data_IF_046315068143
#
_entry.id   IF_046315068143
#
_cell.length_a   1.000
_cell.length_b   1.000
_cell.length_c   1.000
_cell.angle_alpha   90.00
_cell.angle_beta   90.00
_cell.angle_gamma   90.00
#
_symmetry.space_group_name_H-M   'P 1'
#
loop_
_entity.id
_entity.type
_entity.pdbx_description
1 polymer ?
#
# COMPACT_ATOMS: atom_id res chain seq x y z
N UNK A 1 21.10 16.00 -29.53
CA UNK A 1 19.85 16.13 -29.08
C UNK A 1 19.24 16.49 -27.83
N UNK A 2 19.70 17.62 -26.91
CA UNK A 2 19.56 17.90 -25.94
C UNK A 2 18.89 19.10 -25.70
N UNK A 3 17.49 20.03 -26.17
CA UNK A 3 18.06 21.26 -25.90
C UNK A 3 16.56 21.67 -26.09
N UNK A 4 15.40 21.07 -25.32
CA UNK A 4 14.20 21.33 -24.99
C UNK A 4 13.61 21.44 -24.03
N UNK A 5 14.68 20.77 -22.26
CA UNK A 5 14.07 20.96 -21.28
C UNK A 5 13.99 22.76 -20.54
N UNK A 6 15.76 23.38 -21.38
CA UNK A 6 15.97 24.09 -20.27
C UNK A 6 15.12 25.88 -20.95
N UNK A 7 14.55 25.63 -22.18
CA UNK A 7 13.70 26.83 -22.68
C UNK A 7 12.08 26.82 -21.98
N UNK A 8 11.78 25.74 -21.54
CA UNK A 8 10.24 25.48 -21.20
C UNK A 8 10.45 25.90 -19.35
N UNK A 9 11.84 25.85 -18.88
CA UNK A 9 11.70 26.24 -17.21
C UNK A 9 11.95 27.77 -17.45
N UNK A 10 13.04 28.12 -18.02
CA UNK A 10 12.96 29.94 -18.09
C UNK A 10 11.62 30.44 -18.99
N UNK A 11 10.99 30.04 -19.79
CA UNK A 11 9.74 30.40 -20.00
C UNK A 11 8.70 30.44 -19.20
N UNK A 12 8.85 29.19 -17.91
CA UNK A 12 7.40 29.18 -17.12
C UNK A 12 8.08 30.24 -15.89
N UNK A 13 9.20 30.32 -15.67
CA UNK A 13 9.61 31.14 -14.40
C UNK A 13 10.02 32.36 -14.86
N UNK A 14 9.43 33.43 -16.21
CA UNK A 14 9.39 34.65 -16.57
C UNK A 14 8.14 34.76 -16.96
N UNK A 15 6.55 34.28 -16.95
CA UNK A 15 5.80 34.85 -17.47
C UNK A 15 4.50 34.54 -16.57
N UNK A 16 4.97 33.81 -14.54
CA UNK A 16 4.11 34.19 -13.78
C UNK A 16 4.64 34.76 -12.74
N UNK A 17 6.07 35.17 -12.55
CA UNK A 17 6.22 36.03 -11.23
C UNK A 17 6.43 37.12 -11.50
N UNK A 18 5.57 37.96 -12.55
CA UNK A 18 4.99 39.62 -12.59
C UNK A 18 4.21 39.93 -11.51
N UNK A 19 3.74 39.10 -10.71
CA UNK A 19 1.97 40.21 -10.25
C UNK A 19 2.52 38.98 -9.03
N UNK A 20 3.34 39.89 -7.80
CA UNK A 20 3.07 39.47 -6.47
C UNK A 20 2.26 39.24 -5.31
N UNK A 21 1.37 38.97 -5.87
CA UNK A 21 -0.33 38.77 -5.10
C UNK A 21 -0.83 37.78 -5.24
N UNK A 22 -0.50 36.76 -5.93
CA UNK A 22 -1.39 35.70 -6.41
C UNK A 22 -1.49 34.32 -5.40
N UNK A 23 0.09 34.35 -5.00
CA UNK A 23 0.43 33.39 -4.13
C UNK A 23 -0.09 33.27 -2.40
N UNK A 24 -0.24 34.93 -2.14
CA UNK A 24 -0.95 35.04 -0.38
C UNK A 24 -1.99 34.92 -0.08
N UNK A 25 -2.93 35.11 -1.84
CA UNK A 25 -4.10 35.01 -1.53
C UNK A 25 -4.59 33.40 -1.79
N UNK A 26 -3.99 32.36 -2.07
CA UNK A 26 -4.23 30.70 -2.09
C UNK A 26 -4.85 30.09 -0.50
N UNK A 27 -5.58 29.20 -0.92
CA UNK A 27 -5.78 28.94 0.64
C UNK A 27 -4.55 28.20 1.09
N UNK A 28 -4.46 28.13 2.56
CA UNK A 28 -3.15 28.10 3.29
C UNK A 28 -2.66 26.85 3.04
N UNK A 29 -3.60 25.72 2.22
CA UNK A 29 -3.57 24.14 2.21
C UNK A 29 -2.75 23.90 0.55
N UNK A 30 -3.06 25.02 -0.04
CA UNK A 30 -2.18 25.15 -1.64
C UNK A 30 -0.65 26.00 -1.48
N UNK A 31 -0.87 26.67 -0.68
CA UNK A 31 0.21 27.25 0.38
C UNK A 31 1.21 26.44 0.35
N UNK A 32 0.93 25.41 1.48
CA UNK A 32 1.65 24.37 1.85
C UNK A 32 2.39 23.44 0.74
N UNK A 33 1.29 23.13 -0.10
CA UNK A 33 1.62 21.95 -0.93
C UNK A 33 2.67 22.51 -1.92
N UNK A 34 2.73 24.19 -2.47
CA UNK A 34 4.22 24.82 -2.99
C UNK A 34 4.85 25.14 -2.40
N UNK A 35 4.54 25.04 -1.16
CA UNK A 35 5.84 24.87 -0.17
C UNK A 35 6.86 23.50 -0.28
N UNK A 36 6.29 22.59 -0.07
CA UNK A 36 6.48 21.43 0.09
C UNK A 36 7.32 20.82 -1.62
N UNK A 37 6.39 21.45 -2.77
CA UNK A 37 7.44 21.20 -4.13
C UNK A 37 8.26 22.48 -3.91
N UNK A 38 8.29 23.17 -3.95
CA UNK A 38 9.57 24.01 -3.67
C UNK A 38 10.71 23.93 -3.38
N UNK A 39 10.75 22.63 -1.97
CA UNK A 39 11.42 22.38 -1.09
C UNK A 39 11.93 21.16 -2.03
N UNK A 40 11.12 20.42 -2.16
CA UNK A 40 11.54 19.15 -3.34
C UNK A 40 12.17 19.31 -4.18
N UNK A 41 12.24 20.40 -4.71
CA UNK A 41 12.55 21.05 -6.06
C UNK A 41 14.18 21.50 -6.13
N UNK A 42 14.03 22.19 -5.11
CA UNK A 42 15.80 23.23 -4.10
C UNK A 42 16.34 21.87 -4.13
N UNK A 43 15.70 20.76 -3.36
CA UNK A 43 16.43 19.20 -2.67
C UNK A 43 17.60 18.66 -4.05
N UNK A 44 16.61 18.61 -5.04
CA UNK A 44 16.71 17.54 -6.32
C UNK A 44 17.27 18.46 -7.59
N UNK A 45 17.69 19.98 -7.31
CA UNK A 45 17.99 20.77 -8.31
C UNK A 45 18.57 21.73 -7.39
N UNK A 46 19.91 21.97 -6.65
CA UNK A 46 20.23 22.83 -5.89
C UNK A 46 20.57 24.02 -6.77
N UNK A 47 20.46 25.08 -6.56
CA UNK A 47 20.86 26.56 -6.99
C UNK A 47 22.11 26.13 -7.29
N UNK A 48 23.00 26.69 -8.23
CA UNK A 48 24.41 26.79 -8.62
C UNK A 48 25.14 27.96 -7.32
N UNK A 49 25.75 27.45 -6.59
CA UNK A 49 26.39 28.10 -5.73
C UNK A 49 26.90 29.41 -6.78
N UNK A 50 26.17 30.44 -6.06
CA UNK A 50 26.63 31.51 -6.23
C UNK A 50 27.99 31.81 -5.63
N UNK A 51 29.26 31.74 -5.65
CA UNK A 51 30.63 32.18 -5.59
C UNK A 51 31.35 32.24 -6.93
N UNK A 52 31.62 33.36 -7.12
CA UNK A 52 32.62 33.94 -7.69
C UNK A 52 33.93 33.34 -7.24
N UNK A 53 34.81 33.47 -7.87
CA UNK A 53 36.56 32.96 -7.44
C UNK A 53 36.76 31.62 -7.14
N UNK A 54 37.84 31.21 -6.90
CA UNK A 54 39.23 31.08 -7.80
C UNK A 54 40.24 29.88 -7.45
N UNK A 55 40.47 28.67 -8.33
CA UNK A 55 42.09 28.87 -8.32
C UNK A 55 42.42 27.05 -7.54
N UNK A 56 41.97 26.29 -8.74
CA UNK A 56 43.11 25.30 -8.40
C UNK A 56 43.90 24.16 -7.72
N UNK A 57 44.37 23.27 -7.38
CA UNK A 57 43.65 21.40 -7.84
C UNK A 57 44.61 20.87 -6.43
N UNK A 58 43.75 19.50 -6.38
CA UNK A 58 44.37 18.80 -5.59
C UNK A 58 44.10 17.56 -4.65
N UNK A 59 43.83 16.62 -4.35
CA UNK A 59 43.18 15.83 -3.36
C UNK A 59 42.74 14.28 -3.45
N UNK A 60 43.30 13.51 -4.26
CA UNK A 60 42.79 12.06 -3.94
C UNK A 60 42.71 11.81 -2.25
N UNK A 61 41.41 11.44 -2.54
CA UNK A 61 40.82 10.39 -1.42
C UNK A 61 39.99 9.47 -1.85
N UNK A 62 40.00 8.33 -1.14
CA UNK A 62 39.13 7.12 -1.56
C UNK A 62 38.25 6.94 -0.10
N UNK A 63 36.60 7.28 -0.88
CA UNK A 63 35.60 7.26 0.78
C UNK A 63 34.67 6.64 -0.14
N UNK A 64 34.75 5.24 0.21
CA UNK A 64 33.19 4.49 0.46
C UNK A 64 32.23 4.52 -0.18
N UNK A 65 31.51 4.02 -1.78
CA UNK A 65 31.48 2.78 -1.32
C UNK A 65 30.17 2.05 -0.37
N UNK A 66 28.87 3.09 -0.76
CA UNK A 66 27.55 2.84 0.13
C UNK A 66 27.17 1.56 -0.32
N UNK A 67 27.53 0.67 0.62
CA UNK A 67 27.18 -1.05 0.33
C UNK A 67 25.62 -0.91 0.23
N UNK A 68 24.83 -1.30 -0.40
CA UNK A 68 23.15 -1.83 0.44
C UNK A 68 23.15 -3.29 1.22
N UNK A 69 23.22 -2.78 2.65
CA UNK A 69 22.55 -4.31 2.96
C UNK A 69 22.76 -3.59 4.71
N UNK A 70 21.30 -3.35 4.77
CA UNK A 70 20.97 -3.43 6.27
C UNK A 70 19.73 -4.02 5.82
N UNK A 71 19.74 -5.41 7.41
CA UNK A 71 18.42 -5.84 7.37
C UNK A 71 17.00 -4.45 7.91
N UNK A 72 15.71 -4.26 7.19
CA UNK A 72 14.71 -3.52 7.96
C UNK A 72 14.55 -3.67 9.21
N UNK A 73 15.38 -2.71 9.98
CA UNK A 73 15.23 -2.78 11.58
C UNK A 73 13.75 -3.38 11.67
N UNK A 74 13.12 -4.76 12.71
CA UNK A 74 11.47 -4.45 13.23
C UNK A 74 11.64 -3.19 13.82
N UNK A 75 10.62 -2.29 13.14
CA UNK A 75 9.38 -1.58 14.16
C UNK A 75 9.29 -2.20 15.69
N UNK A 76 9.96 -1.20 16.75
CA UNK A 76 9.80 -1.66 17.98
C UNK A 76 8.01 -2.03 17.94
N UNK A 77 7.64 -3.09 18.09
CA UNK A 77 6.15 -3.68 18.64
C UNK A 77 5.24 -3.99 17.15
N UNK A 78 6.12 -4.33 15.97
CA UNK A 78 5.89 -4.92 14.83
C UNK A 78 5.57 -6.38 15.27
N UNK A 79 4.07 -6.93 14.53
CA UNK A 79 3.66 -8.25 15.17
C UNK A 79 3.48 -9.07 13.86
N UNK A 80 4.00 -10.09 13.49
CA UNK A 80 4.10 -10.78 12.47
C UNK A 80 2.88 -12.18 12.69
N UNK A 81 2.52 -12.02 11.61
CA UNK A 81 1.34 -13.01 11.82
C UNK A 81 0.78 -13.37 9.87
N UNK A 82 -0.78 -14.15 9.93
CA UNK A 82 -1.17 -14.56 8.72
C UNK A 82 -2.42 -13.70 8.65
N UNK A 83 -3.35 -13.69 7.57
CA UNK A 83 -4.47 -13.20 7.70
C UNK A 83 -5.38 -14.72 7.31
N UNK A 84 -6.04 -14.55 8.22
CA UNK A 84 -7.57 -16.05 7.96
C UNK A 84 -8.65 -15.66 7.24
N UNK A 85 -9.45 -15.94 6.81
CA UNK A 85 -10.44 -15.85 6.07
C UNK A 85 -11.56 -17.03 5.89
N UNK A 86 -12.75 -15.67 7.18
CA UNK A 86 -13.90 -16.77 7.35
C UNK A 86 -15.05 -16.08 7.24
N UNK A 87 -16.31 -16.87 6.90
CA UNK A 87 -17.31 -16.78 6.65
C UNK A 87 -18.36 -16.34 7.43
N UNK A 88 -19.63 -15.84 7.15
CA UNK A 88 -20.24 -14.93 8.10
C UNK A 88 -21.14 -16.16 8.83
N UNK A 89 -21.08 -17.27 8.53
CA UNK A 89 -21.52 -18.55 9.26
C UNK A 89 -20.45 -19.13 9.82
N UNK A 90 -19.06 -18.59 10.12
CA UNK A 90 -18.06 -19.47 10.97
C UNK A 90 -17.39 -20.25 10.06
N UNK A 91 -17.49 -20.39 8.70
CA UNK A 91 -16.71 -21.66 7.73
C UNK A 91 -15.43 -20.92 8.35
N UNK A 92 -14.70 -22.13 7.68
CA UNK A 92 -12.99 -21.75 7.66
C UNK A 92 -12.92 -21.71 6.23
N UNK A 93 -12.10 -20.91 5.77
CA UNK A 93 -12.31 -20.97 4.02
C UNK A 93 -10.14 -20.95 3.86
N UNK A 94 -9.23 -20.81 5.41
CA UNK A 94 -8.04 -21.23 5.50
C UNK A 94 -7.53 -19.38 5.35
N UNK A 95 -6.51 -19.50 4.47
CA UNK A 95 -5.78 -17.80 4.81
C UNK A 95 -5.73 -17.64 3.43
N UNK A 96 -5.37 -15.97 3.51
CA UNK A 96 -4.82 -15.22 2.51
C UNK A 96 -3.46 -15.83 1.47
N UNK A 97 -3.34 -15.95 0.57
CA UNK A 97 -2.19 -16.73 -0.06
C UNK A 97 -1.42 -15.57 -1.19
N UNK A 98 -0.83 -15.90 -2.14
CA UNK A 98 -0.13 -16.06 -3.35
C UNK A 98 -0.77 -16.60 -4.04
N UNK A 99 -0.97 -15.89 -5.50
CA UNK A 99 -0.98 -16.55 -6.49
C UNK A 99 -1.69 -16.32 -7.66
N UNK A 100 -2.62 -17.51 -8.56
CA UNK A 100 -3.46 -17.06 -9.64
C UNK A 100 -4.59 -17.14 -9.27
N UNK A 101 -5.25 -15.81 -8.64
CA UNK A 101 -6.65 -15.65 -8.54
C UNK A 101 -6.88 -14.84 -9.93
N UNK A 102 -8.53 -15.10 -10.09
CA UNK A 102 -9.32 -14.90 -11.43
C UNK A 102 -9.09 -13.69 -12.32
N UNK A 103 -7.99 -12.87 -11.75
CA UNK A 103 -7.71 -11.89 -12.16
C UNK A 103 -6.34 -11.64 -12.43
N UNK A 104 -5.64 -11.58 -13.87
CA UNK A 104 -4.26 -12.43 -13.66
C UNK A 104 -3.38 -11.75 -14.02
N UNK A 105 -2.92 -11.47 -12.78
CA UNK A 105 -1.76 -10.24 -12.05
C UNK A 105 -1.54 -10.35 -11.44
N UNK A 106 -0.58 -11.35 -10.37
CA UNK A 106 -0.38 -10.98 -8.57
C UNK A 106 -1.83 -11.06 -7.94
N UNK A 107 -2.82 -12.09 -7.96
CA UNK A 107 -3.62 -11.97 -6.72
C UNK A 107 -3.37 -12.44 -5.56
N UNK A 108 -3.63 -12.00 -4.71
CA UNK A 108 -3.48 -12.50 -3.13
C UNK A 108 -5.65 -12.60 -3.21
N UNK A 109 -4.94 -14.13 -2.87
CA UNK A 109 -6.64 -15.02 -2.54
C UNK A 109 -6.83 -15.84 -1.53
N UNK A 110 -8.14 -16.08 -1.27
CA UNK A 110 -8.69 -16.79 -0.23
C UNK A 110 -8.13 -18.11 -0.37
N UNK A 111 -8.23 -19.28 0.40
CA UNK A 111 -8.01 -20.70 0.34
C UNK A 111 -6.50 -21.58 0.41
N UNK A 112 -5.43 -20.42 0.96
CA UNK A 112 -4.39 -20.95 1.34
C UNK A 112 -4.26 -21.85 2.47
N UNK A 113 -3.48 -22.97 2.94
CA UNK A 113 -3.22 -23.55 3.38
C UNK A 113 -2.20 -22.79 4.54
N UNK A 114 -2.24 -22.97 5.86
CA UNK A 114 -1.38 -22.36 7.07
C UNK A 114 -0.05 -22.06 6.60
N UNK A 115 0.56 -22.99 5.77
CA UNK A 115 2.49 -23.07 5.44
C UNK A 115 2.27 -22.31 3.49
N UNK A 116 1.56 -22.30 3.17
CA UNK A 116 1.22 -21.32 1.89
C UNK A 116 0.68 -19.88 2.02
N UNK A 117 0.40 -19.39 3.01
CA UNK A 117 -0.01 -18.23 3.70
C UNK A 117 0.95 -17.51 3.97
N UNK A 118 0.45 -16.26 2.76
CA UNK A 118 0.99 -14.76 3.37
C UNK A 118 1.60 -14.31 4.53
N UNK A 119 2.97 -14.39 4.78
CA UNK A 119 2.97 -13.58 6.31
C UNK A 119 2.93 -12.44 6.05
N UNK A 120 2.73 -11.68 6.75
CA UNK A 120 2.22 -9.96 6.94
C UNK A 120 2.84 -9.86 8.54
N UNK A 121 3.40 -8.06 8.11
CA UNK A 121 3.75 -7.54 9.01
C UNK A 121 2.89 -6.29 9.35
N UNK A 122 2.61 -5.88 11.01
CA UNK A 122 1.81 -4.42 11.22
C UNK A 122 2.37 -4.20 12.34
N UNK A 123 2.08 -2.83 12.61
CA UNK A 123 2.83 -1.94 14.02
C UNK A 123 1.15 -1.40 14.09
N UNK A 124 0.74 -2.35 15.40
CA UNK A 124 -0.71 -2.16 15.86
C UNK A 124 -0.52 -0.51 16.92
N UNK A 125 -1.80 0.29 15.81
CA UNK A 125 -1.62 1.64 16.11
C UNK A 125 -3.00 1.94 15.99
N UNK A 126 -3.60 2.99 16.38
CA UNK A 126 -5.20 3.80 16.49
C UNK A 126 -5.52 4.31 15.60
N UNK A 127 -4.27 4.26 14.34
CA UNK A 127 -4.72 5.09 13.00
C UNK A 127 -4.48 4.30 11.98
N UNK A 128 -4.95 5.00 10.68
CA UNK A 128 -5.18 3.46 9.76
C UNK A 128 -3.48 3.64 8.96
N UNK A 129 -3.28 1.89 8.99
CA UNK A 129 -1.67 1.75 9.02
C UNK A 129 -1.42 0.75 7.51
N UNK A 130 -0.27 1.13 6.78
CA UNK A 130 0.24 -0.18 5.86
C UNK A 130 0.17 -1.76 6.77
N UNK A 131 -0.07 -2.64 6.00
CA UNK A 131 0.35 -3.95 6.57
C UNK A 131 1.55 -4.71 5.13
N UNK A 132 2.61 -4.81 5.63
CA UNK A 132 3.83 -5.31 4.97
C UNK A 132 3.45 -6.64 4.94
N UNK A 133 3.89 -7.37 3.46
CA UNK A 133 4.03 -8.91 3.12
C UNK A 133 5.14 -8.74 3.07
N UNK A 134 5.37 -10.18 4.11
CA UNK A 134 6.95 -10.37 4.47
C UNK A 134 6.88 -11.91 3.17
N UNK A 135 8.00 -11.14 2.39
CA UNK A 135 8.35 -12.16 1.47
C UNK A 135 9.67 -12.48 1.63
N UNK A 136 10.05 -14.19 1.03
CA UNK A 136 11.56 -14.76 0.82
C UNK A 136 12.62 -13.78 -0.24
N UNK A 137 11.84 -13.05 -1.12
CA UNK A 137 12.76 -12.62 -2.30
C UNK A 137 13.12 -11.17 -1.10
N UNK A 138 12.76 -10.66 -0.39
CA UNK A 138 13.61 -9.59 0.67
C UNK A 138 12.71 -8.33 0.33
N UNK A 139 11.61 -8.35 -1.26
CA UNK A 139 11.33 -6.88 -2.06
C UNK A 139 10.13 -6.35 -0.79
N UNK A 140 10.29 -5.22 -1.03
CA UNK A 140 9.29 -4.58 0.00
C UNK A 140 8.11 -4.66 -1.03
N UNK A 141 6.34 -5.09 -0.30
CA UNK A 141 5.36 -5.42 -0.78
C UNK A 141 4.46 -5.02 0.30
N UNK A 142 3.44 -4.52 0.13
CA UNK A 142 2.15 -3.29 1.22
C UNK A 142 0.88 -4.59 0.71
N UNK A 143 0.12 -4.96 1.55
CA UNK A 143 -1.06 -5.42 1.50
C UNK A 143 -2.32 -3.80 1.29
N UNK A 144 -2.97 -3.95 0.00
CA UNK A 144 -4.05 -2.81 -0.55
C UNK A 144 -5.10 -3.43 -1.00
N UNK A 145 -6.07 -2.83 -1.58
CA UNK A 145 -7.37 -2.81 -1.95
C UNK A 145 -6.90 -1.77 -3.82
N UNK A 146 -7.17 -2.80 -4.82
CA UNK A 146 -7.55 -2.07 -6.20
C UNK A 146 -8.52 -2.12 -6.45
N UNK A 147 -8.88 -0.60 -6.48
CA UNK A 147 -10.25 -0.41 -7.53
C UNK A 147 -10.79 -0.75 -9.08
N UNK A 148 -11.81 -1.44 -9.07
CA UNK A 148 -11.83 -1.72 -10.35
C UNK A 148 -12.60 -0.22 -11.68
N UNK A 149 -12.65 0.56 -10.95
CA UNK A 149 -13.32 1.63 -11.63
C UNK A 149 -11.99 2.70 -11.77
N UNK A 150 -11.86 3.67 -12.67
CA UNK A 150 -10.73 4.58 -12.84
C UNK A 150 -11.89 5.60 -11.60
N UNK A 151 -12.84 6.05 -11.32
CA UNK A 151 -13.06 7.12 -10.04
C UNK A 151 -13.94 6.06 -9.36
N UNK A 152 -13.40 5.51 -7.95
CA UNK A 152 -14.23 4.84 -7.23
C UNK A 152 -15.12 5.95 -6.55
N UNK A 153 -15.93 4.89 -5.84
CA UNK A 153 -17.22 5.78 -4.91
C UNK A 153 -16.92 4.80 -3.45
N UNK A 154 -17.41 5.43 -2.20
CA UNK A 154 -16.92 4.48 -1.13
C UNK A 154 -18.56 4.71 -0.27
N UNK A 155 -19.32 5.73 -1.03
CA UNK A 155 -20.59 5.94 -0.56
C UNK A 155 -21.64 4.15 -0.39
N UNK A 156 -22.55 4.37 0.74
CA UNK A 156 -23.01 3.21 0.82
C UNK A 156 -24.65 3.47 -0.09
N UNK A 157 -24.93 2.12 -0.75
CA UNK A 157 -25.62 2.61 -2.05
C UNK A 157 -25.01 1.95 -3.32
N UNK A 158 -23.74 2.33 -3.01
CA UNK A 158 -22.90 2.12 -4.56
C UNK A 158 -22.08 0.86 -4.75
N UNK A 159 -22.27 0.56 -5.70
CA UNK A 159 -21.92 -1.11 -6.86
C UNK A 159 -20.25 -0.81 -6.96
N UNK A 160 -19.48 0.09 -6.67
CA UNK A 160 -18.73 0.16 -7.21
C UNK A 160 -17.42 -0.95 -5.95
N UNK A 161 -16.45 -1.27 -6.48
CA UNK A 161 -15.89 -2.75 -5.80
C UNK A 161 -14.64 -2.48 -5.99
N UNK A 162 -13.43 -3.51 -5.24
CA UNK A 162 -12.38 -3.32 -5.45
C UNK A 162 -11.46 -4.67 -5.24
N UNK A 163 -10.57 -5.09 -5.63
CA UNK A 163 -10.00 -6.21 -4.76
C UNK A 163 -8.70 -6.37 -3.71
N UNK A 164 -8.72 -7.42 -3.15
CA UNK A 164 -7.27 -7.47 -2.41
C UNK A 164 -5.93 -7.76 -3.19
N UNK A 165 -4.94 -7.07 -2.97
CA UNK A 165 -4.25 -6.96 -4.15
C UNK A 165 -2.84 -6.72 -3.34
N UNK A 166 -1.67 -7.15 -3.62
CA UNK A 166 -0.01 -6.89 -3.45
C UNK A 166 0.45 -5.59 -3.95
N UNK A 167 0.82 -4.27 -3.70
CA UNK A 167 1.38 -2.99 -4.55
C UNK A 167 2.97 -3.52 -4.16
N UNK A 168 3.79 -3.44 -4.87
CA UNK A 168 5.54 -2.97 -4.57
C UNK A 168 5.61 -2.11 -4.20
N UNK A 169 6.97 -1.52 -3.81
CA UNK A 169 7.90 -0.46 -2.88
C UNK A 169 8.51 0.22 -4.54
N UNK A 170 7.95 1.24 -5.31
CA UNK A 170 8.46 1.54 -6.41
C UNK A 170 9.58 2.99 -5.48
N UNK A 171 10.65 2.70 -5.25
CA UNK A 171 10.79 4.53 -4.25
C UNK A 171 9.70 4.91 -3.52
N UNK A 172 9.71 6.41 -3.80
CA UNK A 172 8.89 7.01 -3.19
C UNK A 172 7.21 6.50 -3.52
N UNK A 173 6.69 5.35 -4.61
CA UNK A 173 5.49 4.96 -5.08
C UNK A 173 5.35 4.10 -4.51
N UNK A 174 3.78 3.49 -4.86
CA UNK A 174 3.18 2.22 -4.88
C UNK A 174 2.31 1.87 -6.00
N UNK A 175 3.32 0.59 -6.77
CA UNK A 175 2.62 -0.18 -8.13
C UNK A 175 1.72 -1.10 -7.17
N UNK A 176 1.39 -1.45 -8.51
CA UNK A 176 0.85 -3.32 -8.55
C UNK A 176 0.47 -3.40 -10.12
N UNK A 177 0.58 -4.93 -9.80
CA UNK A 177 0.85 -5.62 -11.40
C UNK A 177 -0.67 -5.68 -11.57
N UNK A 178 -1.94 -5.02 -11.02
CA UNK A 178 -3.47 -5.57 -11.35
C UNK A 178 -3.16 -4.97 -12.35
N UNK A 179 -4.29 -5.99 -13.85
CA UNK A 179 -4.61 -5.08 -14.57
C UNK A 179 -5.91 -4.30 -14.18
N UNK A 180 -6.79 -4.17 -13.51
CA UNK A 180 -7.59 -2.91 -12.72
C UNK A 180 -7.35 -1.49 -13.30
N UNK A 181 -8.36 -0.69 -13.95
CA UNK A 181 -8.62 0.71 -14.26
C UNK A 181 -8.31 1.86 -13.09
N UNK A 182 -8.75 1.25 -11.63
CA UNK A 182 -9.10 2.33 -10.97
C UNK A 182 -7.77 2.44 -9.80
N UNK A 183 -7.88 3.40 -8.72
CA UNK A 183 -6.85 3.80 -7.82
C UNK A 183 -6.38 2.49 -7.21
N UNK A 184 -5.36 2.48 -6.72
CA UNK A 184 -5.07 1.44 -5.40
C UNK A 184 -4.82 2.23 -3.77
N UNK A 185 -4.95 1.57 -3.18
CA UNK A 185 -4.96 2.63 -1.54
C UNK A 185 -4.46 1.32 -0.55
N UNK A 186 -3.18 1.40 -0.48
CA UNK A 186 -2.51 0.28 0.72
C UNK A 186 -2.41 1.14 2.40
N UNK A 187 -2.81 2.02 2.57
CA UNK A 187 -2.60 2.81 4.22
C UNK A 187 -4.38 2.54 4.85
N UNK A 188 -4.98 1.67 4.53
CA UNK A 188 -6.51 1.60 4.71
C UNK A 188 -6.75 0.76 5.95
N UNK A 189 -5.61 -0.06 6.49
CA UNK A 189 -5.92 -0.63 7.31
C UNK A 189 -5.54 -0.67 9.07
N UNK A 190 -6.89 -1.42 9.93
CA UNK A 190 -6.96 -1.36 11.34
C UNK A 190 -7.16 -2.76 11.92
N UNK A 191 -5.88 -3.32 12.41
CA UNK A 191 -6.45 -4.24 13.05
C UNK A 191 -7.44 -3.87 14.28
N UNK A 192 -8.52 -4.71 14.81
CA UNK A 192 -9.29 -4.80 15.61
C UNK A 192 -9.03 -5.43 17.00
N UNK A 193 -9.48 -4.78 18.25
CA UNK A 193 -9.31 -6.11 19.41
C UNK A 193 -9.43 -7.46 19.50
N UNK A 194 -10.29 -7.73 18.75
CA UNK A 194 -10.53 -9.11 18.57
C UNK A 194 -9.65 -9.44 17.03
N UNK A 195 -8.71 -9.29 16.76
CA UNK A 195 -7.33 -9.60 15.57
C UNK A 195 -8.37 -8.95 14.53
N UNK A 196 -9.62 -8.66 14.00
CA UNK A 196 -10.40 -8.65 13.01
C UNK A 196 -9.86 -7.53 11.98
N UNK A 197 -9.24 -7.55 10.88
CA UNK A 197 -9.23 -6.61 9.35
C UNK A 197 -9.98 -5.44 9.29
N UNK A 198 -9.89 -4.41 9.32
CA UNK A 198 -11.22 -3.43 8.88
C UNK A 198 -10.15 -2.73 7.86
N UNK A 199 -10.74 -2.69 6.82
CA UNK A 199 -10.21 -1.47 5.67
C UNK A 199 -10.86 -0.28 5.56
N UNK A 200 -10.53 0.85 5.61
CA UNK A 200 -11.20 2.25 5.63
C UNK A 200 -10.57 3.31 4.48
N UNK A 201 -11.39 3.36 3.99
CA UNK A 201 -10.53 4.85 2.94
C UNK A 201 -10.50 6.59 3.06
N UNK A 202 -10.83 6.74 4.44
CA UNK A 202 -10.99 8.10 5.48
C UNK A 202 -10.69 7.68 6.76
N UNK A 203 -9.73 8.69 6.97
CA UNK A 203 -9.35 8.84 8.83
C UNK A 203 -10.30 9.22 9.75
N UNK A 204 -11.56 9.14 9.20
CA UNK A 204 -12.01 9.85 10.04
C UNK A 204 -13.30 9.10 10.47
N UNK A 205 -14.24 8.43 9.81
CA UNK A 205 -15.56 7.54 9.77
C UNK A 205 -15.25 5.95 9.79
N UNK A 206 -15.75 6.03 11.08
CA UNK A 206 -16.22 4.35 11.52
C UNK A 206 -17.71 3.87 10.99
N UNK A 207 -17.92 4.52 9.96
CA UNK A 207 -18.82 4.13 9.38
C UNK A 207 -18.99 3.71 7.71
N UNK A 208 -17.70 3.81 7.30
CA UNK A 208 -17.27 3.55 5.87
C UNK A 208 -16.08 2.50 6.16
N UNK A 209 -16.45 1.36 7.13
CA UNK A 209 -15.74 0.00 6.72
C UNK A 209 -16.01 -0.49 5.26
N UNK A 210 -14.84 -1.13 4.96
CA UNK A 210 -14.73 -1.55 3.74
C UNK A 210 -15.67 -3.14 4.22
N UNK A 211 -16.28 -3.92 3.58
CA UNK A 211 -17.00 -5.29 3.96
C UNK A 211 -16.10 -6.23 2.59
N UNK A 212 -16.35 -7.29 3.60
CA UNK A 212 -15.17 -8.57 2.50
C UNK A 212 -15.97 -9.28 1.61
N UNK A 213 -15.84 -9.49 0.06
CA UNK A 213 -16.76 -10.77 -0.10
C UNK A 213 -15.40 -12.28 -0.87
N UNK A 214 -16.23 -12.85 -0.82
CA UNK A 214 -15.50 -14.22 -1.45
C UNK A 214 -15.81 -14.90 -2.63
N UNK A 215 -15.26 -15.13 -3.72
CA UNK A 215 -16.00 -15.66 -4.93
C UNK A 215 -15.10 -16.90 -5.26
N UNK A 216 -16.23 -18.00 -5.40
CA UNK A 216 -15.49 -19.09 -5.57
C UNK A 216 -15.78 -19.53 -7.29
N UNK A 217 -14.65 -19.75 -8.21
CA UNK A 217 -15.16 -20.34 -9.80
C UNK A 217 -14.19 -21.65 -9.39
N UNK A 218 -14.14 -22.69 -10.48
CA UNK A 218 -13.74 -23.79 -10.63
C UNK A 218 -12.35 -23.57 -11.18
N UNK A 219 -12.51 -22.49 -12.00
CA UNK A 219 -11.17 -22.15 -12.87
C UNK A 219 -9.83 -21.79 -12.12
N UNK A 220 -10.36 -21.25 -10.67
CA UNK A 220 -9.36 -20.26 -9.47
C UNK A 220 -8.29 -21.62 -8.75
N UNK A 221 -7.24 -21.31 -8.65
CA UNK A 221 -6.48 -22.45 -7.44
C UNK A 221 -6.78 -21.39 -6.34
N UNK A 222 -7.33 -20.20 -6.12
CA UNK A 222 -7.44 -19.11 -4.78
C UNK A 222 -8.83 -18.87 -5.19
N UNK A 223 -9.55 -18.70 -4.24
CA UNK A 223 -10.44 -17.64 -3.99
C UNK A 223 -10.59 -16.35 -4.23
N UNK A 224 -11.35 -15.32 -5.21
CA UNK A 224 -10.90 -14.13 -5.32
C UNK A 224 -11.74 -13.12 -3.85
N UNK A 225 -11.10 -12.72 -3.10
CA UNK A 225 -11.60 -11.85 -2.04
C UNK A 225 -11.99 -10.49 -2.87
N UNK A 226 -13.08 -9.81 -3.32
CA UNK A 226 -13.87 -8.60 -3.79
C UNK A 226 -13.99 -7.91 -2.36
N UNK A 227 -13.97 -6.33 -2.08
CA UNK A 227 -14.24 -5.16 -1.39
C UNK A 227 -15.07 -4.62 -1.68
N UNK A 228 -16.37 -3.78 -0.89
CA UNK A 228 -17.06 -2.91 -1.49
C UNK A 228 -17.56 -1.89 -0.26
N UNK A 229 -17.62 -1.17 0.19
CA UNK A 229 -18.33 0.18 1.15
C UNK A 229 -19.59 -0.35 1.18
N UNK A 230 -20.53 -0.77 0.53
CA UNK A 230 -22.07 -1.16 0.84
C UNK A 230 -22.31 -2.93 0.57
N UNK A 231 -22.84 -3.64 1.59
CA UNK A 231 -22.83 -5.20 1.82
C UNK A 231 -24.16 -5.10 0.87
N UNK A 232 -24.88 -4.71 1.08
CA UNK A 232 -26.59 -5.03 0.29
C UNK A 232 -26.85 -4.33 -0.75
N UNK A 233 -25.98 -3.48 -1.21
CA UNK A 233 -25.44 -2.96 -2.66
C UNK A 233 -25.19 -3.67 -3.21
N UNK A 234 -23.98 -4.21 -2.79
CA UNK A 234 -22.90 -5.13 -3.72
C UNK A 234 -23.61 -6.83 -3.91
N UNK A 235 -24.15 -7.35 -2.76
CA UNK A 235 -24.88 -8.66 -3.02
C UNK A 235 -26.63 -8.42 -3.54
N UNK A 236 -26.96 -7.42 -3.47
CA UNK A 236 -28.37 -7.03 -4.47
C UNK A 236 -27.81 -7.48 -6.50
N UNK A 237 -26.48 -6.67 -6.13
CA UNK A 237 -26.24 -6.59 -8.07
C UNK A 237 -25.20 -7.91 -8.39
N UNK A 238 -24.54 -8.61 -7.78
CA UNK A 238 -23.31 -9.57 -7.35
C UNK A 238 -23.75 -10.75 -6.62
N UNK A 239 -24.68 -10.78 -5.74
CA UNK A 239 -25.09 -11.73 -5.00
C UNK A 239 -25.84 -12.95 -5.81
N UNK A 240 -26.37 -13.87 -4.89
CA UNK A 240 -27.20 -15.32 -6.08
C UNK A 240 -27.90 -14.80 -6.72
N UNK A 241 -27.60 -15.60 -8.05
CA UNK A 241 -26.98 -16.43 -8.35
C UNK A 241 -25.72 -16.70 -8.67
N UNK A 242 -25.03 -15.16 -8.43
CA UNK A 242 -23.50 -14.49 -8.52
C UNK A 242 -22.41 -15.38 -7.48
N UNK A 243 -22.84 -16.13 -6.84
CA UNK A 243 -21.54 -16.52 -6.15
C UNK A 243 -21.02 -16.22 -5.13
N UNK A 244 -20.86 -14.83 -5.20
CA UNK A 244 -20.36 -14.28 -3.76
C UNK A 244 -21.07 -14.57 -2.28
N UNK A 245 -19.56 -14.39 -1.46
CA UNK A 245 -20.26 -15.11 0.00
C UNK A 245 -19.20 -14.12 1.04
N UNK A 246 -20.02 -13.41 2.06
CA UNK A 246 -19.55 -12.42 2.83
C UNK A 246 -18.63 -13.20 3.90
N UNK A 247 -17.29 -12.64 4.04
CA UNK A 247 -16.57 -13.13 4.91
C UNK A 247 -15.99 -11.98 5.48
N UNK A 248 -15.11 -12.54 6.77
CA UNK A 248 -13.99 -11.49 7.71
C UNK A 248 -12.89 -11.76 7.60
N UNK A 249 -11.97 -10.85 7.79
CA UNK A 249 -10.32 -11.46 7.56
C UNK A 249 -9.73 -11.29 9.03
N UNK A 250 -9.52 -12.00 9.76
CA UNK A 250 -8.82 -12.17 10.84
C UNK A 250 -7.18 -12.40 10.95
N UNK A 251 -6.95 -11.22 11.55
CA UNK A 251 -5.14 -11.77 12.24
C UNK A 251 -4.77 -12.70 12.66
N UNK A 252 -3.92 -13.62 12.58
CA UNK A 252 -3.35 -14.44 13.39
C UNK A 252 -1.90 -14.48 13.24
N UNK A 253 -1.62 -13.91 14.53
CA UNK A 253 -0.14 -13.90 15.42
C UNK A 253 0.42 -15.46 15.12
N UNK A 254 1.72 -15.20 14.15
CA UNK A 254 2.78 -16.62 14.89
C UNK A 254 3.70 -16.17 15.73
N UNK A 255 3.31 -17.14 16.65
CA UNK A 255 3.76 -17.61 18.00
C UNK A 255 5.48 -17.80 17.22
N UNK A 256 6.26 -17.10 17.23
CA UNK A 256 7.43 -17.19 17.07
C UNK A 256 7.97 -18.46 18.90
N UNK A 257 8.26 -19.65 18.56
CA UNK A 257 8.43 -20.47 19.82
C UNK A 257 9.84 -20.07 20.18
N UNK A 258 10.30 -19.46 21.04
CA UNK A 258 11.61 -19.61 21.68
C UNK A 258 12.47 -20.85 21.13
N UNK A 259 13.62 -20.69 20.05
CA UNK A 259 14.47 -21.78 20.01
C UNK A 259 15.08 -22.06 21.47
N UNK A 260 14.34 -23.55 21.85
CA UNK A 260 15.13 -23.38 23.50
C UNK A 260 16.74 -23.79 22.90
N UNK A 261 18.02 -23.04 23.91
CA UNK A 261 18.61 -23.08 23.84
C UNK A 261 18.91 -24.26 24.75
N UNK A 262 19.15 -25.64 23.67
CA UNK A 262 19.82 -27.23 24.26
C UNK A 262 20.73 -26.93 25.26
N UNK A 263 20.13 -27.24 26.00
CA UNK A 263 20.67 -27.68 27.51
C UNK A 263 21.72 -29.41 27.38
N UNK A 264 22.54 -28.90 26.41
CA UNK A 264 23.80 -30.42 26.14
C UNK A 264 24.86 -29.68 26.29
N UNK A 265 25.33 -28.64 27.32
CA UNK A 265 26.77 -28.41 27.65
C UNK A 265 26.67 -28.30 28.56
N UNK A 266 27.18 -29.21 29.76
CA UNK A 266 27.58 -28.80 31.41
C UNK A 266 28.08 -30.59 31.70
#
# INVERSE_FOLDING_TARGET
MGTNAKNLFKLLTRQHMRQGGYYESLEPEVQCDWRLLRKALLARYPPPDSDEDETQPGGSSTEQKPAPTGPHVPQRNARIGRIKVIGANSSDFGYLGDGKTCYSSTGIGAGASATEAISVCYVPTSKLGEIEIQRSDGQPQVLGVHWRQPSPTTEIGSAHYSTISAFNYEGLYRSSKMEWAGPGYTRIWRVMADNALCAHLEDRAPRNALHFFMFNRSEHQRYAVDVAADAGTFMTKYGPPGGWTPVKLLFEPVIQTPCGRSADDA
#
